data_IF_620055197752
#
_entry.id   IF_620055197752
#
_cell.length_a   1.000
_cell.length_b   1.000
_cell.length_c   1.000
_cell.angle_alpha   90.00
_cell.angle_beta   90.00
_cell.angle_gamma   90.00
#
_symmetry.space_group_name_H-M   'P 1'
#
loop_
_entity.id
_entity.type
_entity.pdbx_description
1 polymer ?
#
# COMPACT_ATOMS: atom_id res chain seq x y z
N UNK A 1 15.86 -27.30 1.97
CA UNK A 1 15.08 -25.91 1.87
C UNK A 1 15.76 -25.30 2.91
N UNK A 2 16.59 -23.75 2.04
CA UNK A 2 16.58 -22.31 3.06
C UNK A 2 15.61 -21.81 3.09
N UNK A 3 14.58 -21.79 4.06
CA UNK A 3 13.61 -20.64 4.22
C UNK A 3 14.29 -19.15 3.99
N UNK A 4 13.76 -18.48 3.22
CA UNK A 4 14.73 -16.91 2.69
C UNK A 4 14.11 -16.01 3.74
N UNK A 5 15.57 -15.74 4.31
CA UNK A 5 14.58 -14.86 5.65
C UNK A 5 15.05 -13.35 5.97
N UNK A 6 14.21 -13.45 4.54
CA UNK A 6 14.09 -11.96 4.14
C UNK A 6 13.12 -11.50 5.50
N UNK A 7 12.74 -10.54 6.54
CA UNK A 7 12.75 -9.90 6.99
C UNK A 7 11.12 -9.13 6.27
N UNK A 8 10.66 -9.40 5.22
CA UNK A 8 9.28 -8.40 4.51
C UNK A 8 8.08 -8.09 5.13
N UNK A 9 8.12 -6.72 4.65
CA UNK A 9 6.53 -6.82 5.00
C UNK A 9 5.57 -7.32 4.49
N UNK A 10 4.77 -7.45 5.18
CA UNK A 10 3.47 -8.21 4.25
C UNK A 10 2.10 -6.88 4.68
N UNK A 11 1.92 -6.22 3.71
CA UNK A 11 0.77 -5.23 3.13
C UNK A 11 -0.62 -5.80 2.67
N UNK A 12 -1.56 -5.93 3.89
CA UNK A 12 -2.93 -6.18 3.64
C UNK A 12 -4.04 -5.49 3.54
N UNK A 13 -5.11 -5.36 2.97
CA UNK A 13 -6.29 -4.67 3.25
C UNK A 13 -6.75 -5.50 4.65
N UNK A 14 -7.25 -4.74 5.52
CA UNK A 14 -7.79 -5.52 7.07
C UNK A 14 -9.27 -5.66 6.62
N UNK A 15 -8.96 -7.47 6.61
CA UNK A 15 -10.72 -7.85 6.20
C UNK A 15 -11.46 -7.38 7.10
N UNK A 16 -12.90 -7.08 6.67
CA UNK A 16 -14.07 -6.75 7.16
C UNK A 16 -14.19 -4.85 7.56
N UNK A 17 -13.17 -4.79 7.23
CA UNK A 17 -13.07 -3.06 7.56
C UNK A 17 -13.41 -2.24 6.28
N UNK A 18 -14.60 -1.37 6.20
CA UNK A 18 -14.85 -0.69 5.15
C UNK A 18 -13.59 0.40 4.59
N UNK A 19 -13.48 0.92 3.28
CA UNK A 19 -13.11 1.95 2.87
C UNK A 19 -13.82 2.79 3.29
N UNK A 20 -13.16 4.16 3.44
CA UNK A 20 -13.87 5.48 3.92
C UNK A 20 -13.26 6.82 3.78
N UNK A 21 -13.78 7.48 4.39
CA UNK A 21 -13.43 9.10 3.97
C UNK A 21 -12.71 9.87 5.49
N UNK A 22 -11.69 10.80 5.33
CA UNK A 22 -11.40 11.26 6.59
C UNK A 22 -12.09 12.91 6.21
N UNK A 23 -12.41 13.19 7.60
CA UNK A 23 -12.98 14.63 7.97
C UNK A 23 -12.37 16.18 6.92
N UNK A 24 -11.49 15.33 6.09
CA UNK A 24 -10.92 16.24 5.19
C UNK A 24 -11.23 15.67 4.14
N UNK A 25 -12.01 14.72 3.69
CA UNK A 25 -12.92 14.39 2.52
C UNK A 25 -12.00 13.34 1.62
N UNK A 26 -10.51 13.02 2.45
CA UNK A 26 -10.14 12.54 1.75
C UNK A 26 -9.70 10.75 1.55
N UNK A 27 -10.03 10.24 0.55
CA UNK A 27 -9.58 8.31 1.16
C UNK A 27 -9.21 7.95 2.06
N UNK A 28 -9.13 6.76 2.51
CA UNK A 28 -8.61 5.68 2.96
C UNK A 28 -8.80 4.50 3.34
N UNK A 29 -7.88 3.74 3.15
CA UNK A 29 -8.17 2.22 2.79
C UNK A 29 -7.04 1.78 4.20
N UNK A 30 -7.92 1.06 5.04
CA UNK A 30 -7.56 0.30 6.32
C UNK A 30 -6.76 -0.75 6.03
N UNK A 31 -5.17 -1.08 6.48
CA UNK A 31 -4.41 -1.91 5.88
C UNK A 31 -3.69 -2.37 7.07
N UNK A 32 -3.64 -3.83 6.81
CA UNK A 32 -2.58 -4.42 8.53
C UNK A 32 -1.54 -4.79 7.38
N UNK A 33 -0.60 -4.60 8.48
CA UNK A 33 1.21 -5.07 8.13
C UNK A 33 1.47 -5.55 9.20
N UNK A 34 2.28 -6.49 8.65
CA UNK A 34 3.04 -7.87 9.32
C UNK A 34 4.45 -7.64 9.27
N UNK A 35 4.94 -7.75 10.21
CA UNK A 35 6.59 -8.01 9.37
C UNK A 35 6.90 -9.33 10.93
N UNK A 36 8.25 -9.78 10.77
CA UNK A 36 8.81 -10.57 11.50
C UNK A 36 8.42 -10.73 13.27
N UNK A 37 7.77 -9.62 13.86
CA UNK A 37 8.10 -9.28 14.99
C UNK A 37 6.32 -8.72 15.33
N UNK A 38 5.94 -8.50 14.24
CA UNK A 38 4.31 -8.49 14.62
C UNK A 38 3.64 -8.04 13.49
N UNK A 39 2.18 -7.47 13.84
CA UNK A 39 1.17 -7.02 13.18
C UNK A 39 0.63 -5.59 13.92
N UNK A 40 0.67 -4.90 12.59
CA UNK A 40 0.00 -3.66 13.59
C UNK A 40 -1.11 -2.80 11.98
N UNK A 41 -2.38 -1.86 12.30
CA UNK A 41 -3.03 -1.92 11.90
C UNK A 41 -2.69 0.23 11.42
N UNK A 42 -2.76 0.50 10.41
CA UNK A 42 -2.88 1.84 9.70
C UNK A 42 -3.33 2.13 8.60
N UNK A 43 -3.99 3.24 8.40
CA UNK A 43 -4.71 4.12 7.34
C UNK A 43 -3.97 4.59 6.08
N UNK A 44 -3.87 4.04 4.86
CA UNK A 44 -3.24 4.38 3.84
C UNK A 44 -4.53 5.97 3.22
N UNK A 45 -4.03 7.19 3.78
CA UNK A 45 -5.09 8.22 3.10
C UNK A 45 -4.10 8.66 1.85
N UNK A 46 -5.49 9.00 0.62
CA UNK A 46 -4.83 9.50 -0.47
C UNK A 46 -5.55 10.39 -0.36
N UNK A 47 -5.06 11.53 -1.69
CA UNK A 47 -6.13 12.68 -1.79
C UNK A 47 -6.40 12.02 -3.05
N UNK A 48 -7.58 13.03 -3.60
CA UNK A 48 -8.14 12.41 -4.82
C UNK A 48 -7.27 12.22 -6.14
N UNK A 49 -6.48 13.05 -6.21
CA UNK A 49 -5.37 12.95 -7.46
C UNK A 49 -4.15 11.34 -7.17
N UNK A 50 -3.96 11.47 -5.83
CA UNK A 50 -3.41 9.89 -5.18
C UNK A 50 -4.04 8.62 -5.83
N UNK A 51 -5.57 8.97 -5.52
CA UNK A 51 -6.52 7.65 -5.57
C UNK A 51 -6.63 7.39 -7.34
N UNK A 52 -6.69 8.16 -8.23
CA UNK A 52 -6.66 8.27 -9.32
C UNK A 52 -5.07 7.73 -10.08
N UNK A 53 -4.29 8.22 -9.56
CA UNK A 53 -2.58 7.92 -10.10
C UNK A 53 -2.87 6.36 -9.50
N UNK A 54 -2.83 5.69 -8.43
CA UNK A 54 -3.27 4.55 -7.31
C UNK A 54 -4.10 3.85 -8.95
N UNK A 55 -5.12 3.82 -9.00
CA UNK A 55 -6.50 3.36 -9.79
C UNK A 55 -5.23 3.25 -11.14
N UNK A 56 -4.94 4.28 -11.36
CA UNK A 56 -4.16 4.26 -13.31
C UNK A 56 -2.58 2.96 -13.01
N UNK A 57 -2.10 2.86 -12.37
CA UNK A 57 -1.22 2.17 -12.31
C UNK A 57 -1.56 0.69 -11.74
N UNK A 58 -2.49 0.65 -10.94
CA UNK A 58 -3.07 -0.73 -10.45
C UNK A 58 -3.64 -1.55 -11.81
N UNK A 59 -4.61 -0.47 -12.92
CA UNK A 59 -4.92 -0.75 -14.05
C UNK A 59 -3.94 -1.56 -14.71
N UNK A 60 -2.60 -0.25 -15.09
CA UNK A 60 -1.90 -1.20 -15.92
C UNK A 60 -1.43 -2.22 -15.52
N UNK A 61 -0.98 -2.34 -14.41
CA UNK A 61 -0.37 -3.80 -13.68
C UNK A 61 -1.27 -4.74 -14.06
N UNK A 62 -3.02 -4.75 -13.81
CA UNK A 62 -4.07 -5.72 -14.28
C UNK A 62 -3.96 -6.32 -16.05
N UNK A 63 -3.74 -5.11 -16.62
CA UNK A 63 -3.45 -5.58 -17.71
C UNK A 63 -2.00 -5.89 -18.40
N UNK A 64 -1.30 -6.38 -17.44
CA UNK A 64 0.22 -6.93 -18.27
C UNK A 64 1.10 -5.83 -18.14
N UNK A 65 1.00 -4.66 -17.78
CA UNK A 65 2.02 -3.98 -17.71
C UNK A 65 3.04 -4.04 -17.03
N UNK A 66 4.27 -3.76 -17.05
CA UNK A 66 5.59 -3.49 -16.30
C UNK A 66 5.33 -2.38 -15.09
N UNK A 67 5.75 -2.90 -13.64
CA UNK A 67 5.41 -2.13 -12.93
C UNK A 67 6.65 -0.37 -12.90
N UNK A 68 5.73 0.51 -12.79
CA UNK A 68 6.62 1.67 -12.86
C UNK A 68 8.08 1.55 -12.14
N UNK A 69 9.37 1.76 -12.16
CA UNK A 69 10.09 1.91 -11.36
C UNK A 69 9.86 2.51 -10.14
N UNK A 70 10.04 2.11 -9.03
CA UNK A 70 9.91 2.59 -7.54
C UNK A 70 10.94 3.69 -7.21
N UNK A 71 10.44 4.65 -7.70
CA UNK A 71 11.09 6.25 -7.20
C UNK A 71 12.12 5.66 -5.85
N UNK A 72 13.47 5.72 -5.77
CA UNK A 72 13.76 5.27 -4.12
C UNK A 72 13.43 6.33 -3.35
N UNK A 73 13.06 5.44 -2.35
CA UNK A 73 12.25 6.50 -1.23
C UNK A 73 13.36 7.48 -0.57
N UNK A 74 13.09 8.57 -0.80
CA UNK A 74 14.38 9.75 -0.73
C UNK A 74 15.83 9.20 0.33
N UNK A 75 17.06 9.11 -0.03
CA UNK A 75 18.28 9.16 0.50
C UNK A 75 17.61 10.46 1.01
N UNK A 76 17.95 10.53 2.52
CA UNK A 76 18.37 11.46 3.67
C UNK A 76 19.81 12.69 2.96
N UNK A 77 19.44 14.05 2.68
CA UNK A 77 19.89 14.89 1.63
C UNK A 77 21.59 15.27 3.10
#
# INVERSE_FOLDING_TARGET
MTANSQIGYRVERVPDKPLGRTQAGRFFIPLRITDGQGTTEAHLVLSGTDSEQLLGELSRLLAGGEPAPLDPIGEPA
#
